data_IF_408453798045
#
_entry.id   IF_408453798045
#
_cell.length_a   1.000
_cell.length_b   1.000
_cell.length_c   1.000
_cell.angle_alpha   90.00
_cell.angle_beta   90.00
_cell.angle_gamma   90.00
#
_symmetry.space_group_name_H-M   'P 1'
#
loop_
_entity.id
_entity.type
_entity.pdbx_description
1 polymer ?
#
# COMPACT_ATOMS: atom_id res chain seq x y z
N UNK A 1 -31.52 54.55 -10.76
CA UNK A 1 -31.29 54.56 -9.07
C UNK A 1 -31.84 52.70 -9.26
N UNK A 2 -31.31 51.81 -9.70
CA UNK A 2 -31.56 50.51 -9.13
C UNK A 2 -30.11 49.87 -8.35
N UNK A 3 -30.59 49.53 -7.69
CA UNK A 3 -29.65 48.88 -6.84
C UNK A 3 -29.45 47.06 -6.85
N UNK A 4 -28.44 46.57 -7.55
CA UNK A 4 -28.68 45.04 -7.23
C UNK A 4 -28.08 45.02 -6.45
N UNK A 5 -28.42 44.46 -5.46
CA UNK A 5 -27.62 43.43 -4.74
C UNK A 5 -27.78 41.70 -4.83
N UNK A 6 -25.84 41.73 -5.02
CA UNK A 6 -25.44 40.22 -4.76
C UNK A 6 -26.36 39.67 -4.08
N UNK A 7 -26.24 38.25 -4.19
CA UNK A 7 -26.38 37.23 -3.22
C UNK A 7 -25.68 36.60 -2.57
N UNK A 8 -25.37 36.22 -1.18
CA UNK A 8 -24.02 36.14 -0.16
C UNK A 8 -23.58 34.63 -0.82
N UNK A 9 -22.16 34.75 -1.05
CA UNK A 9 -21.67 33.62 -1.30
C UNK A 9 -21.77 32.31 -0.11
N UNK A 10 -21.93 31.24 -0.60
CA UNK A 10 -22.08 30.03 0.13
C UNK A 10 -20.90 29.45 0.29
N UNK A 11 -20.40 29.58 1.54
CA UNK A 11 -18.96 28.65 2.22
C UNK A 11 -19.53 27.13 1.73
N UNK A 12 -18.79 26.84 1.23
CA UNK A 12 -19.04 24.89 1.07
C UNK A 12 -17.97 24.38 2.38
N UNK A 13 -19.20 24.10 3.13
CA UNK A 13 -18.38 23.25 4.51
C UNK A 13 -18.88 21.81 4.01
N UNK A 14 -18.16 21.24 3.14
CA UNK A 14 -17.85 19.80 2.49
C UNK A 14 -16.70 19.07 3.05
N UNK A 15 -15.59 20.04 3.35
CA UNK A 15 -14.18 19.14 3.34
C UNK A 15 -14.45 18.19 4.20
N UNK A 16 -15.09 18.18 5.93
CA UNK A 16 -14.85 17.39 6.71
C UNK A 16 -15.25 15.93 6.61
N UNK A 17 -16.11 15.74 6.08
CA UNK A 17 -16.73 14.56 5.56
C UNK A 17 -16.07 13.27 5.03
N UNK A 18 -15.29 13.67 3.68
CA UNK A 18 -14.58 12.64 3.01
C UNK A 18 -13.57 11.91 3.92
N UNK A 19 -12.79 13.03 5.16
CA UNK A 19 -11.99 12.40 6.07
C UNK A 19 -12.08 11.21 6.46
N UNK A 20 -13.24 11.16 7.08
CA UNK A 20 -13.79 9.88 8.40
C UNK A 20 -13.84 8.35 7.50
N UNK A 21 -13.75 8.56 5.94
CA UNK A 21 -14.18 7.41 5.05
C UNK A 21 -13.40 6.43 5.54
N UNK A 22 -12.09 6.59 5.17
CA UNK A 22 -11.30 5.64 4.95
C UNK A 22 -10.77 4.53 6.37
N UNK A 23 -10.82 5.08 7.17
CA UNK A 23 -10.37 4.52 8.20
C UNK A 23 -11.92 3.45 8.64
N UNK A 24 -12.91 3.86 8.83
CA UNK A 24 -14.46 3.22 8.49
C UNK A 24 -14.25 2.29 7.70
N UNK A 25 -14.53 2.47 6.25
CA UNK A 25 -14.37 1.30 5.61
C UNK A 25 -13.61 0.34 5.73
N UNK A 26 -12.61 0.71 6.17
CA UNK A 26 -11.21 -0.18 6.00
C UNK A 26 -11.48 -1.41 7.75
N UNK A 27 -12.04 -0.96 8.37
CA UNK A 27 -12.69 -1.49 9.49
C UNK A 27 -13.93 -2.18 9.48
N UNK A 28 -15.01 -1.58 8.55
CA UNK A 28 -15.86 -2.47 8.10
C UNK A 28 -15.34 -3.33 6.80
N UNK A 29 -14.72 -3.27 6.48
CA UNK A 29 -13.98 -4.22 5.12
C UNK A 29 -13.56 -5.30 6.05
N UNK A 30 -12.48 -5.14 6.69
CA UNK A 30 -11.53 -5.95 7.74
C UNK A 30 -13.11 -6.37 8.67
N UNK A 31 -14.06 -6.21 8.98
CA UNK A 31 -15.29 -6.70 9.52
C UNK A 31 -15.90 -7.75 8.99
N UNK A 32 -16.41 -7.33 7.37
CA UNK A 32 -16.98 -7.87 6.34
C UNK A 32 -16.15 -9.41 5.62
N UNK A 33 -15.26 -9.02 5.63
CA UNK A 33 -13.61 -9.31 5.48
C UNK A 33 -13.37 -10.20 6.39
N UNK A 34 -13.90 -11.22 6.96
CA UNK A 34 -13.59 -12.71 6.77
C UNK A 34 -12.49 -12.34 6.00
N UNK A 35 -11.41 -12.04 6.13
CA UNK A 35 -10.42 -12.53 4.93
C UNK A 35 -10.17 -13.47 4.42
N UNK A 36 -10.84 -14.31 3.73
CA UNK A 36 -10.43 -15.47 2.84
C UNK A 36 -9.49 -15.86 3.38
N UNK A 37 -8.91 -16.91 4.57
CA UNK A 37 -7.55 -16.99 4.81
C UNK A 37 -7.33 -17.10 3.45
N UNK A 38 -6.16 -16.81 2.39
CA UNK A 38 -5.92 -16.64 1.42
C UNK A 38 -5.93 -18.16 0.84
N UNK A 39 -7.28 -18.45 0.41
CA UNK A 39 -7.26 -20.04 -0.12
C UNK A 39 -6.19 -19.64 -1.40
N UNK A 40 -5.15 -19.82 -0.05
CA UNK A 40 -3.97 -20.25 -1.57
C UNK A 40 -4.84 -21.31 -2.29
N UNK A 41 -4.81 -21.05 -3.75
CA UNK A 41 -5.45 -21.72 -4.55
C UNK A 41 -4.03 -23.09 -4.70
N UNK A 42 -4.31 -23.75 -3.98
CA UNK A 42 -3.02 -24.72 -3.77
C UNK A 42 -2.72 -25.47 -5.13
N UNK A 43 -1.97 -24.63 -6.06
CA UNK A 43 -1.55 -24.48 -7.38
C UNK A 43 0.09 -25.51 -6.74
N UNK A 44 0.55 -25.33 -5.78
CA UNK A 44 2.15 -25.80 -5.67
C UNK A 44 1.56 -26.84 -5.73
N UNK A 45 2.50 -28.00 -6.42
CA UNK A 45 2.30 -29.25 -6.80
C UNK A 45 3.32 -29.70 -4.89
N UNK A 46 2.75 -31.17 -4.67
CA UNK A 46 3.61 -31.59 -3.74
C UNK A 46 5.00 -31.82 -3.11
N UNK A 47 5.51 -31.72 -2.40
CA UNK A 47 7.40 -31.87 -2.16
C UNK A 47 7.67 -33.38 -3.25
N UNK A 48 8.20 -33.17 -4.08
CA UNK A 48 8.55 -34.27 -5.05
C UNK A 48 7.95 -34.94 -6.38
N UNK A 49 6.70 -33.98 -6.84
CA UNK A 49 6.25 -34.12 -7.75
C UNK A 49 6.77 -33.81 -9.54
N UNK A 50 6.67 -34.79 -10.02
CA UNK A 50 7.10 -34.78 -11.54
C UNK A 50 7.52 -33.15 -12.02
N UNK A 51 8.57 -33.13 -12.57
CA UNK A 51 7.98 -31.14 -13.39
C UNK A 51 7.59 -31.36 -14.26
N UNK A 52 6.73 -30.05 -14.53
CA UNK A 52 5.55 -30.11 -15.33
C UNK A 52 4.44 -30.33 -14.64
N UNK A 53 3.91 -30.69 -13.59
CA UNK A 53 2.76 -31.76 -13.14
C UNK A 53 1.91 -30.17 -12.94
N UNK A 54 0.61 -30.39 -13.27
CA UNK A 54 -0.19 -29.24 -13.44
C UNK A 54 -1.23 -29.69 -11.95
N UNK A 55 -1.46 -28.67 -10.68
CA UNK A 55 -1.95 -28.92 -10.07
C UNK A 55 -3.17 -27.79 -10.18
N UNK A 56 -4.09 -28.27 -10.81
CA UNK A 56 -5.53 -27.01 -10.64
C UNK A 56 -6.49 -27.99 -9.91
N UNK A 57 -6.91 -27.11 -8.73
CA UNK A 57 -8.41 -27.84 -7.95
C UNK A 57 -9.31 -26.92 -8.92
N UNK A 58 -9.22 -25.68 -8.62
CA UNK A 58 -10.55 -24.99 -9.04
C UNK A 58 -11.45 -25.71 -10.84
N UNK A 59 -12.59 -25.75 -10.56
CA UNK A 59 -13.01 -26.50 -11.76
C UNK A 59 -14.01 -25.61 -13.06
N UNK A 60 -13.94 -24.54 -12.31
CA UNK A 60 -14.16 -23.62 -13.42
C UNK A 60 -13.41 -23.20 -14.31
N UNK A 61 -14.13 -23.55 -15.50
CA UNK A 61 -14.00 -23.24 -16.78
C UNK A 61 -13.60 -21.25 -17.15
N UNK A 62 -11.77 -21.13 -17.57
CA UNK A 62 -11.28 -19.79 -17.45
C UNK A 62 -12.48 -19.23 -18.93
N UNK A 63 -12.58 -18.10 -19.00
CA UNK A 63 -12.92 -17.37 -20.26
C UNK A 63 -11.87 -17.16 -20.65
N UNK A 64 -12.21 -17.26 -22.35
CA UNK A 64 -10.94 -17.05 -23.47
C UNK A 64 -11.53 -16.29 -24.43
N UNK A 65 -10.11 -15.24 -24.78
CA UNK A 65 -10.43 -14.04 -25.91
C UNK A 65 -9.63 -14.60 -26.78
N UNK A 66 -9.99 -13.98 -27.84
CA UNK A 66 -9.36 -14.18 -29.02
C UNK A 66 -9.34 -12.72 -29.88
N UNK A 67 -8.28 -12.23 -29.50
CA UNK A 67 -8.12 -10.67 -31.20
C UNK A 67 -6.86 -11.06 -32.24
N UNK A 68 -7.19 -11.31 -33.12
CA UNK A 68 -6.86 -11.21 -34.41
C UNK A 68 -6.81 -10.26 -35.08
N UNK A 69 -5.35 -9.55 -35.57
CA UNK A 69 -5.08 -8.31 -35.95
C UNK A 69 -3.86 -8.03 -37.09
N UNK A 70 -4.56 -7.52 -38.47
CA UNK A 70 -3.13 -6.89 -38.88
C UNK A 70 -3.26 -5.61 -39.02
N UNK A 71 -1.94 -5.09 -39.87
CA UNK A 71 -2.42 -3.54 -40.68
C UNK A 71 -3.36 -2.74 -40.60
N UNK A 72 -5.00 -3.60 -41.33
CA UNK A 72 -6.27 -3.11 -41.95
C UNK A 72 -7.28 -3.77 -40.60
N UNK A 73 -7.48 -5.26 -40.62
CA UNK A 73 -8.12 -5.60 -39.95
C UNK A 73 -8.02 -5.97 -38.49
N UNK A 74 -9.21 -6.19 -37.69
CA UNK A 74 -8.99 -6.48 -36.26
C UNK A 74 -10.39 -7.85 -36.28
N UNK A 75 -10.27 -8.56 -35.33
CA UNK A 75 -11.33 -9.35 -34.74
C UNK A 75 -10.88 -9.67 -33.50
N UNK A 76 -12.01 -9.91 -32.80
CA UNK A 76 -12.45 -10.07 -31.35
C UNK A 76 -13.26 -11.12 -31.12
N UNK A 77 -13.18 -12.09 -30.52
CA UNK A 77 -14.34 -12.51 -30.36
C UNK A 77 -14.23 -13.28 -28.79
N UNK A 78 -15.26 -13.68 -28.32
CA UNK A 78 -14.82 -14.57 -26.66
C UNK A 78 -15.29 -16.16 -27.35
N UNK A 79 -14.70 -16.94 -27.27
CA UNK A 79 -14.32 -18.47 -27.58
C UNK A 79 -15.07 -19.14 -26.49
N UNK A 80 -16.00 -20.61 -27.05
CA UNK A 80 -16.04 -21.45 -25.61
C UNK A 80 -15.66 -22.22 -25.36
N UNK A 81 -14.53 -23.01 -26.34
CA UNK A 81 -13.49 -23.77 -25.91
C UNK A 81 -11.66 -23.46 -26.89
N UNK A 82 -10.99 -23.83 -25.74
CA UNK A 82 -9.06 -23.50 -26.62
C UNK A 82 -9.53 -23.77 -28.14
N UNK A 83 -9.81 -25.16 -28.58
CA UNK A 83 -9.95 -25.69 -29.67
C UNK A 83 -10.27 -24.90 -31.07
N UNK A 84 -10.97 -23.24 -30.72
CA UNK A 84 -11.55 -22.34 -31.55
C UNK A 84 -10.84 -21.59 -32.04
N UNK A 85 -9.39 -21.64 -31.29
CA UNK A 85 -8.09 -20.77 -31.53
C UNK A 85 -7.50 -20.83 -32.78
N UNK A 86 -7.71 -22.54 -32.79
CA UNK A 86 -6.37 -23.38 -34.42
C UNK A 86 -6.44 -22.43 -35.36
N UNK A 87 -7.97 -22.28 -35.74
CA UNK A 87 -8.26 -21.70 -36.86
C UNK A 87 -7.18 -20.07 -37.26
N UNK A 88 -6.48 -19.68 -36.50
CA UNK A 88 -6.54 -17.98 -35.99
C UNK A 88 -4.62 -18.29 -36.57
N UNK A 89 -4.12 -19.56 -35.43
CA UNK A 89 -3.46 -20.17 -35.26
C UNK A 89 -2.19 -20.83 -36.94
N UNK A 90 -3.32 -21.61 -37.61
CA UNK A 90 -2.86 -22.45 -38.43
C UNK A 90 -3.10 -21.55 -40.13
N UNK A 91 -3.44 -20.27 -40.20
CA UNK A 91 -4.23 -19.91 -41.32
C UNK A 91 -2.72 -18.54 -41.95
N UNK A 92 -2.79 -18.94 -43.24
CA UNK A 92 -1.28 -18.27 -43.87
C UNK A 92 -1.37 -16.88 -44.12
N UNK A 93 -2.47 -16.15 -43.19
CA UNK A 93 -2.27 -14.84 -42.88
C UNK A 93 -1.11 -14.31 -42.39
N UNK A 94 -0.87 -12.77 -42.26
CA UNK A 94 0.36 -12.36 -41.59
C UNK A 94 -0.10 -11.46 -40.53
N UNK A 95 -1.21 -12.48 -39.65
CA UNK A 95 -1.57 -11.63 -38.66
C UNK A 95 -0.84 -11.85 -37.05
N UNK A 96 -1.32 -11.41 -36.39
CA UNK A 96 -1.13 -11.33 -34.75
C UNK A 96 -1.99 -12.23 -33.99
N UNK A 97 -1.82 -12.92 -33.11
CA UNK A 97 -3.04 -13.62 -32.82
C UNK A 97 -2.75 -13.60 -31.25
N UNK A 98 -3.37 -12.73 -30.47
CA UNK A 98 -3.97 -12.46 -29.06
C UNK A 98 -5.10 -13.67 -28.11
N UNK A 99 -4.22 -14.51 -27.74
CA UNK A 99 -5.56 -15.27 -27.21
C UNK A 99 -5.38 -15.36 -25.50
N UNK A 100 -5.95 -14.34 -24.74
CA UNK A 100 -6.02 -14.10 -23.69
C UNK A 100 -7.29 -14.75 -22.46
N UNK A 101 -6.59 -15.80 -21.93
CA UNK A 101 -7.24 -16.74 -21.07
C UNK A 101 -7.53 -16.27 -19.53
N UNK A 102 -8.12 -16.64 -19.10
CA UNK A 102 -8.91 -15.21 -17.81
C UNK A 102 -9.93 -16.69 -16.70
N UNK A 103 -8.27 -16.59 -15.38
CA UNK A 103 -8.87 -17.73 -14.71
C UNK A 103 -7.74 -19.10 -14.95
N UNK A 104 -7.61 -19.47 -13.70
CA UNK A 104 -6.92 -20.74 -13.49
C UNK A 104 -7.50 -21.50 -12.93
N UNK A 105 -8.92 -21.97 -13.65
CA UNK A 105 -9.66 -23.26 -13.26
C UNK A 105 -9.67 -24.02 -14.49
N UNK A 106 -10.13 -25.62 -14.47
CA UNK A 106 -9.89 -26.70 -15.00
C UNK A 106 -9.50 -27.14 -15.60
N UNK A 107 -8.16 -27.76 -15.43
CA UNK A 107 -7.48 -28.64 -15.65
C UNK A 107 -7.01 -28.95 -16.98
N UNK A 108 -8.27 -29.38 -17.65
CA UNK A 108 -8.30 -30.07 -19.25
C UNK A 108 -8.01 -28.66 -20.52
N UNK A 109 -8.55 -27.67 -19.75
CA UNK A 109 -8.25 -26.98 -20.76
C UNK A 109 -6.89 -26.06 -20.76
N UNK A 110 -6.09 -26.32 -19.83
CA UNK A 110 -4.47 -25.84 -19.60
C UNK A 110 -3.60 -27.45 -20.13
N UNK A 111 -4.02 -27.96 -19.75
CA UNK A 111 -3.01 -29.21 -20.99
C UNK A 111 -3.88 -29.17 -22.66
N UNK A 112 -5.04 -28.74 -23.05
CA UNK A 112 -5.34 -28.94 -24.30
C UNK A 112 -4.57 -27.42 -24.66
N UNK A 113 -4.46 -26.05 -23.98
CA UNK A 113 -3.20 -24.91 -24.31
C UNK A 113 -2.39 -25.74 -24.71
N UNK A 114 -1.52 -26.59 -23.65
CA UNK A 114 -0.56 -26.92 -23.73
C UNK A 114 0.02 -27.45 -25.44
N UNK A 115 -0.84 -28.49 -25.79
CA UNK A 115 -1.09 -29.10 -26.84
C UNK A 115 -1.11 -28.54 -28.32
N UNK A 116 -1.96 -27.14 -28.18
CA UNK A 116 -2.16 -26.43 -29.06
C UNK A 116 -1.07 -25.23 -29.59
N UNK A 117 -0.45 -24.37 -28.51
CA UNK A 117 0.40 -23.90 -28.17
C UNK A 117 1.80 -24.40 -28.10
N UNK A 118 2.41 -25.82 -28.49
CA UNK A 118 2.95 -26.58 -28.23
C UNK A 118 4.03 -25.83 -27.21
N UNK A 119 3.72 -25.80 -25.68
CA UNK A 119 4.11 -25.66 -24.43
C UNK A 119 4.87 -25.84 -24.10
N UNK A 120 6.07 -25.66 -23.20
CA UNK A 120 7.04 -26.96 -23.06
C UNK A 120 6.36 -26.94 -21.65
N UNK A 121 6.31 -27.96 -21.28
CA UNK A 121 5.52 -28.19 -19.67
C UNK A 121 5.75 -27.78 -18.57
N UNK A 122 7.32 -27.32 -18.26
CA UNK A 122 7.69 -26.38 -17.24
C UNK A 122 7.12 -25.00 -17.49
N UNK A 123 6.77 -24.34 -18.80
CA UNK A 123 6.63 -23.32 -19.17
C UNK A 123 4.73 -23.73 -18.25
N UNK A 124 4.38 -24.72 -18.85
CA UNK A 124 2.77 -24.36 -18.71
C UNK A 124 2.21 -24.32 -17.34
N UNK A 125 3.47 -25.15 -16.19
CA UNK A 125 3.29 -25.39 -14.93
C UNK A 125 3.44 -23.82 -14.08
N UNK A 126 4.69 -23.21 -14.84
CA UNK A 126 5.00 -21.70 -14.45
C UNK A 126 3.64 -20.73 -14.77
N UNK A 127 3.08 -21.20 -15.39
CA UNK A 127 1.88 -20.09 -16.04
C UNK A 127 0.72 -20.41 -14.94
N UNK A 128 0.19 -21.53 -14.42
CA UNK A 128 -0.79 -21.97 -13.61
C UNK A 128 -0.21 -22.10 -12.25
N UNK A 129 1.09 -22.09 -11.51
CA UNK A 129 1.18 -22.20 -10.15
C UNK A 129 1.51 -21.26 -9.95
N UNK A 130 0.79 -19.93 -8.96
CA UNK A 130 0.54 -19.27 -8.51
C UNK A 130 0.82 -18.91 -6.90
N UNK A 131 1.50 -18.17 -6.56
CA UNK A 131 2.68 -17.12 -6.76
C UNK A 131 3.81 -17.35 -7.04
N UNK A 132 4.30 -17.44 -8.61
CA UNK A 132 5.92 -17.37 -8.96
C UNK A 132 6.14 -15.65 -9.08
N UNK A 133 7.85 -15.65 -8.89
CA UNK A 133 8.33 -14.62 -8.58
C UNK A 133 8.43 -13.87 -10.31
N UNK A 134 8.33 -12.89 -10.61
CA UNK A 134 8.26 -12.20 -12.01
C UNK A 134 9.70 -12.79 -12.65
N UNK A 135 9.76 -12.85 -14.05
CA UNK A 135 11.14 -13.73 -14.60
C UNK A 135 10.47 -14.16 -16.29
N UNK A 136 11.50 -14.16 -16.75
CA UNK A 136 11.56 -13.92 -18.64
C UNK A 136 12.74 -15.29 -18.65
N UNK A 137 12.04 -16.42 -19.50
CA UNK A 137 12.56 -17.59 -19.64
C UNK A 137 12.22 -18.32 -20.87
N UNK A 138 13.54 -18.45 -21.75
CA UNK A 138 13.23 -18.51 -23.13
C UNK A 138 13.49 -20.23 -23.45
N UNK A 139 11.90 -20.60 -24.09
CA UNK A 139 12.13 -22.48 -24.31
C UNK A 139 12.34 -22.90 -25.54
N UNK A 140 13.11 -23.74 -25.87
CA UNK A 140 13.48 -24.39 -26.73
C UNK A 140 13.80 -23.19 -28.40
N UNK A 141 13.93 -22.03 -28.15
CA UNK A 141 14.36 -20.56 -28.83
C UNK A 141 13.16 -20.57 -29.62
N UNK A 142 11.81 -21.28 -29.50
CA UNK A 142 10.53 -20.85 -30.07
C UNK A 142 9.25 -20.24 -29.50
N UNK A 143 9.99 -20.10 -27.93
CA UNK A 143 9.10 -19.28 -27.16
C UNK A 143 9.36 -18.75 -25.88
N UNK A 144 8.86 -17.39 -25.80
CA UNK A 144 9.75 -16.57 -24.33
C UNK A 144 8.56 -16.50 -23.27
N UNK A 145 8.73 -17.20 -21.98
CA UNK A 145 7.69 -17.22 -21.26
C UNK A 145 8.04 -15.73 -20.43
N UNK A 146 6.53 -15.12 -20.25
CA UNK A 146 7.33 -13.72 -19.24
C UNK A 146 6.34 -13.60 -17.86
N UNK A 147 6.70 -14.07 -16.85
CA UNK A 147 5.80 -14.18 -15.70
C UNK A 147 5.67 -12.47 -15.22
N UNK A 148 4.81 -11.71 -15.04
CA UNK A 148 4.79 -10.28 -14.54
C UNK A 148 3.71 -10.28 -13.47
N UNK A 149 4.14 -9.22 -12.68
CA UNK A 149 3.06 -9.01 -11.55
C UNK A 149 2.21 -8.02 -11.73
N UNK A 150 1.15 -8.28 -12.01
CA UNK A 150 -0.05 -6.83 -11.71
C UNK A 150 -0.60 -6.31 -10.44
N UNK A 151 -0.88 -5.24 -9.98
CA UNK A 151 -1.47 -4.09 -8.88
C UNK A 151 -2.51 -3.69 -8.92
N UNK A 152 -2.83 -3.54 -7.98
CA UNK A 152 -4.44 -2.98 -7.71
C UNK A 152 -4.39 -2.37 -6.34
N UNK A 153 -5.21 -1.21 -6.34
CA UNK A 153 -5.18 -0.77 -4.79
C UNK A 153 -6.89 -0.54 -4.91
N UNK A 154 -7.69 -1.57 -3.95
CA UNK A 154 -9.18 -1.08 -4.14
C UNK A 154 -9.79 -0.21 -3.56
N UNK A 155 -11.06 0.15 -3.76
CA UNK A 155 -11.97 1.30 -3.01
C UNK A 155 -11.29 1.39 -1.49
N UNK A 156 -11.21 0.38 -0.59
CA UNK A 156 -11.39 0.23 -0.09
C UNK A 156 -9.36 0.36 0.95
N UNK A 157 -8.34 0.55 -0.29
CA UNK A 157 -7.10 1.12 0.09
C UNK A 157 -6.46 -0.28 0.45
N UNK A 158 -7.27 -1.84 -0.03
CA UNK A 158 -6.12 -2.94 -0.31
C UNK A 158 -5.56 -3.03 -1.20
N UNK A 159 -4.49 -3.08 -1.23
CA UNK A 159 -3.33 -4.01 -1.90
C UNK A 159 -3.53 -4.65 -2.17
N UNK A 160 -4.00 -5.01 -3.82
CA UNK A 160 -4.16 -6.92 -4.08
C UNK A 160 -3.38 -6.87 -5.62
N UNK A 161 -2.56 -8.13 -5.62
CA UNK A 161 -1.39 -8.27 -6.46
C UNK A 161 -1.90 -9.67 -6.94
N UNK A 162 -2.08 -10.03 -8.64
CA UNK A 162 -2.39 -11.04 -9.26
C UNK A 162 -0.80 -11.50 -10.55
N UNK A 163 -0.79 -12.30 -10.78
CA UNK A 163 0.00 -12.79 -11.72
C UNK A 163 -0.38 -13.10 -12.98
N UNK A 164 0.33 -12.34 -13.83
CA UNK A 164 0.13 -12.71 -15.56
C UNK A 164 1.21 -13.54 -15.75
N UNK A 165 1.01 -14.06 -17.30
CA UNK A 165 2.17 -15.08 -17.76
C UNK A 165 1.76 -14.58 -19.28
N UNK A 166 2.55 -14.04 -20.18
CA UNK A 166 2.54 -13.63 -21.23
C UNK A 166 3.55 -14.85 -21.62
N UNK A 167 2.85 -15.60 -22.47
CA UNK A 167 3.71 -16.83 -23.42
C UNK A 167 3.83 -16.14 -24.97
N UNK A 168 5.50 -15.72 -25.50
CA UNK A 168 5.04 -15.00 -26.83
C UNK A 168 5.81 -15.96 -28.05
N UNK A 169 5.15 -16.43 -28.85
CA UNK A 169 5.69 -17.09 -30.37
C UNK A 169 5.79 -16.30 -31.42
N UNK A 170 6.03 -17.32 -32.34
CA UNK A 170 6.45 -15.98 -33.55
C UNK A 170 4.96 -15.32 -33.82
N UNK A 171 4.20 -15.88 -33.91
CA UNK A 171 2.52 -15.02 -34.48
C UNK A 171 1.44 -14.71 -33.89
N UNK A 172 1.99 -15.23 -32.12
CA UNK A 172 0.87 -15.20 -31.69
C UNK A 172 1.50 -14.61 -30.07
N UNK A 173 0.53 -14.30 -29.07
CA UNK A 173 0.97 -13.76 -27.64
C UNK A 173 -0.46 -14.82 -26.96
N UNK A 174 0.15 -15.32 -25.95
CA UNK A 174 -1.06 -16.01 -25.20
C UNK A 174 -0.87 -15.69 -23.51
N UNK A 175 -1.83 -14.80 -23.05
CA UNK A 175 -2.02 -14.48 -21.64
C UNK A 175 -2.76 -14.81 -20.75
N UNK A 176 -2.06 -15.71 -19.49
CA UNK A 176 -3.07 -16.25 -18.57
C UNK A 176 -2.93 -15.30 -17.65
N UNK A 177 -4.32 -15.24 -16.80
CA UNK A 177 -4.20 -14.39 -15.82
C UNK A 177 -5.33 -15.19 -14.44
N UNK A 178 -4.80 -14.92 -13.57
CA UNK A 178 -4.95 -15.34 -12.29
C UNK A 178 -6.76 -15.48 -12.05
N UNK A 179 -6.86 -14.07 -12.06
CA UNK A 179 -8.83 -14.02 -12.11
C UNK A 179 -9.68 -13.15 -13.23
N UNK A 180 -10.49 -13.57 -13.63
CA UNK A 180 -11.45 -12.85 -14.29
C UNK A 180 -11.23 -11.13 -14.21
N UNK A 181 -11.61 -11.07 -13.30
CA UNK A 181 -12.14 -9.95 -12.45
C UNK A 181 -11.68 -8.25 -12.66
N UNK A 182 -10.57 -7.99 -12.97
CA UNK A 182 -9.40 -7.24 -12.84
C UNK A 182 -8.57 -7.19 -14.61
N UNK A 183 -8.34 -6.55 -15.20
CA UNK A 183 -7.61 -6.19 -16.52
C UNK A 183 -7.20 -4.98 -16.86
N UNK A 184 -5.19 -4.83 -16.62
CA UNK A 184 -4.68 -3.61 -16.67
C UNK A 184 -4.48 -3.32 -18.39
N UNK A 185 -4.95 -4.61 -19.50
CA UNK A 185 -4.71 -4.68 -20.74
C UNK A 185 -5.93 -4.01 -21.55
N UNK A 186 -6.87 -3.28 -20.73
CA UNK A 186 -8.10 -2.68 -22.04
C UNK A 186 -7.58 -1.72 -22.45
N UNK A 187 -6.21 -0.59 -21.98
CA UNK A 187 -5.76 0.21 -22.83
C UNK A 187 -5.13 -0.09 -24.07
N UNK A 188 -4.32 -1.45 -23.72
CA UNK A 188 -3.64 -2.25 -25.20
C UNK A 188 -4.83 -2.49 -26.08
N UNK A 189 -5.84 -3.54 -25.39
CA UNK A 189 -6.68 -3.71 -26.37
C UNK A 189 -7.76 -2.33 -26.99
N UNK A 190 -7.50 -1.60 -26.82
CA UNK A 190 -8.40 -0.13 -26.73
C UNK A 190 -7.25 0.04 -28.21
N UNK A 191 -5.82 0.21 -27.62
CA UNK A 191 -4.73 0.59 -29.12
C UNK A 191 -5.30 -0.48 -29.95
N UNK A 192 -5.65 -1.46 -29.61
CA UNK A 192 -5.40 -2.66 -31.17
C UNK A 192 -6.80 -1.92 -31.66
N UNK A 193 -8.39 -1.61 -31.27
CA UNK A 193 -8.91 -2.03 -32.13
C UNK A 193 -9.33 -0.62 -32.55
N UNK A 194 -8.65 0.80 -32.46
CA UNK A 194 -8.67 1.66 -32.89
C UNK A 194 -7.39 1.76 -34.21
N UNK A 195 -6.32 1.35 -33.61
CA UNK A 195 -4.93 0.92 -34.86
C UNK A 195 -4.28 2.26 -34.46
N UNK A 196 -3.83 2.81 -32.93
CA UNK A 196 -3.20 4.35 -32.42
C UNK A 196 -1.92 3.42 -32.03
N UNK A 197 -1.00 4.30 -32.77
CA UNK A 197 0.31 3.72 -32.91
C UNK A 197 1.11 2.91 -33.71
N UNK A 198 1.41 2.35 -33.58
CA UNK A 198 2.44 0.81 -34.10
C UNK A 198 2.24 -0.56 -34.15
N UNK A 199 1.15 -0.84 -32.72
CA UNK A 199 0.95 -1.99 -32.35
C UNK A 199 0.54 -2.91 -33.61
N UNK A 200 -0.44 -2.68 -34.38
CA UNK A 200 -0.51 -3.33 -35.89
C UNK A 200 0.19 -3.53 -36.84
N UNK A 201 1.63 -2.86 -36.73
CA UNK A 201 2.67 -2.63 -37.77
C UNK A 201 3.83 -3.89 -37.37
N UNK A 202 3.68 -4.67 -35.96
CA UNK A 202 4.68 -4.71 -35.22
C UNK A 202 4.23 -6.53 -35.20
N UNK A 203 5.66 -7.28 -35.01
CA UNK A 203 5.20 -8.68 -34.23
C UNK A 203 4.76 -9.15 -33.21
N UNK A 204 4.49 -10.16 -32.51
CA UNK A 204 4.41 -10.39 -31.46
C UNK A 204 5.19 -9.61 -30.41
N UNK A 205 5.80 -9.81 -30.48
CA UNK A 205 7.62 -9.13 -29.66
C UNK A 205 6.92 -7.91 -29.02
N UNK A 206 6.71 -7.40 -29.67
CA UNK A 206 5.73 -5.76 -29.51
C UNK A 206 4.70 -5.93 -28.73
N UNK A 207 3.73 -6.57 -29.03
CA UNK A 207 2.42 -6.80 -28.36
C UNK A 207 2.77 -7.33 -26.71
N UNK A 208 3.61 -8.27 -27.01
CA UNK A 208 4.54 -8.79 -25.45
C UNK A 208 4.90 -7.38 -24.72
N UNK A 209 5.61 -6.33 -25.44
CA UNK A 209 6.26 -5.46 -24.75
C UNK A 209 4.84 -4.61 -24.23
N UNK A 210 3.95 -3.99 -25.25
CA UNK A 210 3.10 -3.59 -25.13
C UNK A 210 2.11 -4.06 -23.49
N UNK A 211 1.44 -5.31 -23.46
CA UNK A 211 1.50 -5.55 -22.54
C UNK A 211 2.10 -5.73 -21.17
N UNK A 212 3.79 -6.12 -21.47
CA UNK A 212 4.36 -5.51 -19.88
C UNK A 212 4.45 -4.21 -19.90
N UNK A 213 4.67 -3.50 -20.32
CA UNK A 213 4.06 -2.13 -20.15
C UNK A 213 3.22 -1.55 -19.52
N UNK A 214 2.19 -1.77 -19.75
CA UNK A 214 0.75 -1.87 -19.59
C UNK A 214 0.57 -2.31 -17.79
N UNK A 215 1.24 -3.37 -17.86
CA UNK A 215 1.81 -3.88 -16.33
C UNK A 215 2.38 -3.14 -15.44
N UNK A 216 3.71 -2.82 -15.80
CA UNK A 216 4.38 -2.00 -15.42
C UNK A 216 3.70 -0.35 -15.09
N UNK A 217 2.96 0.26 -15.96
CA UNK A 217 2.41 1.63 -15.91
C UNK A 217 1.48 1.31 -14.84
N UNK A 218 0.60 0.27 -14.65
CA UNK A 218 -0.35 -0.27 -13.55
C UNK A 218 0.30 0.04 -11.93
N UNK A 219 1.91 0.26 -11.73
CA UNK A 219 1.69 0.87 -10.62
C UNK A 219 2.18 2.03 -10.02
N UNK A 220 1.99 3.13 -10.74
CA UNK A 220 2.18 4.34 -10.72
C UNK A 220 0.75 5.12 -10.06
N UNK A 221 -0.26 4.85 -10.68
CA UNK A 221 -1.85 4.95 -9.89
C UNK A 221 -1.97 4.38 -8.35
N UNK A 222 -1.10 3.20 -8.03
CA UNK A 222 -1.27 2.33 -6.97
C UNK A 222 -0.03 3.33 -6.09
N UNK A 223 1.08 3.82 -6.56
CA UNK A 223 2.02 4.33 -5.42
C UNK A 223 1.33 6.01 -5.39
N UNK A 224 0.42 6.38 -6.63
CA UNK A 224 0.15 8.00 -6.39
C UNK A 224 -0.87 7.89 -5.05
N UNK A 225 -1.88 7.06 -4.87
CA UNK A 225 -2.53 6.52 -3.97
C UNK A 225 -1.76 6.54 -2.52
N UNK A 226 -0.90 5.51 -2.43
CA UNK A 226 -0.28 5.35 -1.60
C UNK A 226 0.58 6.69 -0.82
N UNK A 227 1.04 7.78 -1.85
CA UNK A 227 1.70 8.87 -1.66
C UNK A 227 0.53 9.75 -0.56
N UNK A 228 -0.68 9.75 -1.96
CA UNK A 228 -1.28 10.35 -0.84
C UNK A 228 -1.87 10.15 0.90
N UNK A 229 -1.86 8.70 0.90
CA UNK A 229 -2.30 8.29 1.90
C UNK A 229 -1.08 8.20 3.55
N UNK A 230 0.53 8.43 2.54
CA UNK A 230 1.33 8.86 3.81
C UNK A 230 1.13 10.42 4.11
N UNK A 231 0.70 11.01 3.04
CA UNK A 231 0.89 12.92 3.48
C UNK A 231 -0.44 13.13 4.59
N UNK A 232 -1.93 11.98 4.31
CA UNK A 232 -2.96 12.19 5.34
C UNK A 232 -2.66 11.42 6.67
N UNK A 233 -1.39 10.24 6.65
CA UNK A 233 -0.57 9.94 7.64
C UNK A 233 0.12 10.61 8.36
N UNK A 234 0.71 11.53 7.33
CA UNK A 234 2.12 13.01 8.42
C UNK A 234 0.58 13.51 9.40
N UNK A 235 -0.02 14.27 8.70
CA UNK A 235 -0.94 15.08 9.57
C UNK A 235 -1.70 14.22 10.69
N UNK A 236 -2.37 13.06 10.54
CA UNK A 236 -2.44 12.50 11.33
C UNK A 236 -1.63 12.26 12.84
N UNK A 237 -0.47 11.80 12.47
CA UNK A 237 0.36 11.28 13.64
C UNK A 237 0.65 12.91 14.25
N UNK A 238 0.74 13.80 13.74
CA UNK A 238 0.80 15.38 14.18
C UNK A 238 0.19 15.66 15.22
N UNK A 239 -1.67 15.30 15.24
CA UNK A 239 -3.11 15.71 15.83
C UNK A 239 -2.52 14.74 17.23
N UNK A 240 -1.21 13.64 17.68
CA UNK A 240 -0.99 13.07 18.68
C UNK A 240 -1.98 12.38 19.64
N UNK A 241 -3.62 12.08 18.93
CA UNK A 241 -4.60 12.19 19.44
C UNK A 241 -4.81 10.59 19.37
N UNK A 242 -4.43 9.79 18.51
CA UNK A 242 -5.26 8.44 18.14
C UNK A 242 -3.51 7.52 17.99
N UNK A 243 -3.46 6.50 18.55
CA UNK A 243 -3.04 5.84 18.26
C UNK A 243 -2.25 5.05 16.60
N UNK A 244 -1.47 5.60 16.07
CA UNK A 244 -1.26 5.46 14.30
C UNK A 244 -0.59 4.03 14.08
N UNK A 245 0.15 3.21 15.23
CA UNK A 245 0.99 2.17 15.44
C UNK A 245 0.52 1.01 14.02
N UNK A 246 -0.95 0.89 13.65
CA UNK A 246 -1.35 0.02 13.10
C UNK A 246 -1.29 0.49 11.30
N UNK A 247 -1.77 1.62 11.19
CA UNK A 247 -2.41 1.94 10.21
C UNK A 247 -0.59 2.44 9.35
N UNK A 248 0.36 3.14 10.20
CA UNK A 248 2.00 3.05 9.46
C UNK A 248 2.42 1.70 8.99
N UNK A 249 2.26 0.61 10.14
CA UNK A 249 2.59 -0.93 10.22
C UNK A 249 1.87 -1.56 8.86
N UNK A 250 0.44 -1.06 8.90
CA UNK A 250 0.02 -1.69 7.03
C UNK A 250 0.22 -1.10 5.84
N UNK A 251 0.88 0.57 6.13
CA UNK A 251 1.52 1.11 4.99
C UNK A 251 2.91 0.50 4.69
N UNK A 252 3.77 0.54 5.80
CA UNK A 252 5.15 -0.60 5.10
C UNK A 252 5.07 -1.77 4.78
N UNK A 253 3.81 -2.27 5.18
CA UNK A 253 3.37 -3.30 4.85
C UNK A 253 3.37 -4.26 3.07
N UNK A 254 2.55 -2.95 3.36
CA UNK A 254 1.73 -2.62 1.55
C UNK A 254 2.93 -2.32 0.74
N UNK A 255 3.47 -1.36 0.90
CA UNK A 255 5.44 -0.98 0.22
C UNK A 255 6.12 -1.96 0.20
N UNK A 256 6.29 -3.03 1.16
CA UNK A 256 7.46 -4.48 0.91
C UNK A 256 6.59 -5.22 0.03
N UNK A 257 5.08 -5.22 -0.41
CA UNK A 257 4.37 -5.99 -1.44
C UNK A 257 4.86 -5.44 -2.66
N UNK A 258 4.97 -4.34 -2.45
CA UNK A 258 4.95 -3.13 -3.80
C UNK A 258 6.38 -3.74 -4.49
N UNK A 259 7.45 -3.54 -3.17
CA UNK A 259 9.08 -3.55 -3.34
C UNK A 259 8.89 -5.20 -4.02
N UNK A 260 8.74 -6.38 -3.41
CA UNK A 260 8.48 -7.85 -3.81
C UNK A 260 8.37 -7.86 -5.48
N UNK A 261 7.20 -7.49 -5.53
CA UNK A 261 6.46 -7.52 -7.07
C UNK A 261 7.67 -6.68 -7.94
N UNK A 262 8.11 -5.28 -7.52
CA UNK A 262 8.57 -4.26 -9.30
C UNK A 262 9.61 -4.83 -9.29
N UNK A 263 10.48 -4.84 -7.77
CA UNK A 263 11.97 -5.43 -8.16
C UNK A 263 12.20 -6.93 -8.64
N UNK A 264 11.43 -7.75 -9.08
CA UNK A 264 11.73 -8.87 -9.99
C UNK A 264 11.61 -9.00 -11.42
N UNK A 265 10.61 -7.61 -11.20
CA UNK A 265 9.86 -7.18 -12.24
C UNK A 265 10.81 -5.97 -13.51
N UNK A 266 11.90 -5.62 -13.18
CA UNK A 266 12.84 -4.56 -13.39
C UNK A 266 14.04 -5.69 -14.02
N UNK A 267 14.03 -7.28 -13.40
CA UNK A 267 15.21 -7.87 -13.58
C UNK A 267 14.80 -8.96 -14.53
N UNK A 268 13.37 -8.97 -15.08
CA UNK A 268 12.51 -9.42 -15.75
C UNK A 268 13.00 -8.57 -17.25
N UNK A 269 12.38 -7.32 -17.38
CA UNK A 269 12.45 -6.32 -18.32
C UNK A 269 14.37 -6.43 -18.65
N UNK A 270 15.02 -6.43 -17.72
CA UNK A 270 16.75 -6.43 -18.05
C UNK A 270 16.87 -8.01 -18.81
N UNK A 271 16.14 -9.12 -18.55
CA UNK A 271 16.55 -10.00 -19.25
C UNK A 271 16.20 -10.06 -20.56
N UNK A 272 14.95 -9.58 -20.82
CA UNK A 272 14.56 -9.37 -22.62
C UNK A 272 15.68 -7.83 -22.93
N UNK A 273 15.89 -7.21 -22.59
CA UNK A 273 17.05 -6.42 -23.01
C UNK A 273 18.63 -7.11 -23.83
N UNK A 274 18.55 -7.93 -23.33
CA UNK A 274 19.34 -9.16 -23.77
C UNK A 274 20.00 -9.49 -25.37
N UNK A 275 20.53 -9.08 -26.10
CA UNK A 275 21.13 -9.57 -27.41
C UNK A 275 21.02 -11.10 -27.57
N UNK A 276 20.85 -12.10 -26.62
CA UNK A 276 20.83 -13.31 -26.92
C UNK A 276 18.79 -14.18 -27.17
N UNK A 277 18.43 -13.06 -26.67
CA UNK A 277 17.24 -13.45 -27.04
C UNK A 277 16.60 -12.91 -28.43
N UNK A 278 16.41 -14.82 -28.97
CA UNK A 278 16.13 -14.55 -30.46
C UNK A 278 14.79 -13.99 -31.08
N UNK A 279 13.67 -14.04 -29.98
CA UNK A 279 12.50 -13.52 -30.11
C UNK A 279 12.28 -11.93 -30.04
N UNK A 280 12.81 -11.21 -29.49
CA UNK A 280 12.99 -9.73 -29.30
C UNK A 280 13.19 -9.18 -30.36
N UNK A 281 13.04 -8.59 -31.25
CA UNK A 281 13.96 -7.98 -31.95
C UNK A 281 14.07 -6.27 -31.72
N UNK A 282 15.44 -6.15 -32.36
CA UNK A 282 16.08 -4.91 -32.00
C UNK A 282 15.02 -3.68 -31.77
N UNK A 283 14.19 -3.28 -32.63
CA UNK A 283 13.36 -2.51 -32.39
C UNK A 283 12.15 -2.32 -31.18
N UNK A 284 12.16 -3.70 -30.81
CA UNK A 284 10.95 -3.58 -29.38
C UNK A 284 11.64 -3.38 -28.34
N UNK A 285 13.52 -4.03 -28.62
CA UNK A 285 14.38 -3.73 -27.35
C UNK A 285 14.24 -2.07 -27.29
N UNK A 286 13.78 -1.28 -28.12
CA UNK A 286 14.15 0.37 -27.94
C UNK A 286 12.82 0.54 -26.95
N UNK A 287 11.69 0.21 -26.91
CA UNK A 287 10.25 0.45 -26.43
C UNK A 287 11.07 -0.35 -25.14
N UNK A 288 11.43 -1.71 -24.75
CA UNK A 288 11.58 -1.96 -23.40
C UNK A 288 12.65 -1.54 -22.67
N UNK A 289 13.42 -0.30 -23.05
CA UNK A 289 14.45 0.10 -22.51
C UNK A 289 13.59 1.49 -21.75
N UNK A 290 12.63 2.01 -21.83
CA UNK A 290 11.58 2.92 -21.45
C UNK A 290 10.91 2.40 -20.60
N UNK A 291 10.20 1.10 -20.41
CA UNK A 291 9.82 -0.23 -19.59
C UNK A 291 10.84 -0.11 -18.52
N UNK A 292 12.13 -0.38 -19.12
CA UNK A 292 13.12 -0.53 -17.72
C UNK A 292 13.12 0.65 -17.13
N UNK A 293 13.55 1.71 -17.89
CA UNK A 293 13.74 3.29 -16.76
C UNK A 293 12.05 3.43 -15.75
N UNK A 294 11.09 3.62 -16.68
CA UNK A 294 9.45 3.75 -15.58
C UNK A 294 9.97 1.95 -14.16
N UNK A 295 10.24 1.18 -14.91
CA UNK A 295 10.80 0.15 -13.48
C UNK A 295 11.82 0.56 -12.47
N UNK A 296 12.58 1.38 -13.01
CA UNK A 296 13.53 1.78 -12.12
C UNK A 296 12.89 3.18 -11.08
N UNK A 297 12.22 3.89 -11.89
CA UNK A 297 11.65 5.36 -11.22
C UNK A 297 10.59 4.56 -10.19
N UNK A 298 9.86 3.35 -10.70
CA UNK A 298 8.76 3.06 -9.80
C UNK A 298 9.69 2.35 -8.29
N UNK A 299 10.89 1.74 -8.31
CA UNK A 299 11.77 1.52 -7.60
C UNK A 299 12.58 2.37 -6.41
N UNK A 300 12.47 3.82 -7.35
CA UNK A 300 13.00 5.11 -6.26
C UNK A 300 11.71 5.41 -5.73
N UNK A 301 10.61 5.55 -5.76
CA UNK A 301 9.50 5.99 -5.50
C UNK A 301 9.04 5.12 -3.91
N UNK A 302 9.46 3.87 -4.59
CA UNK A 302 8.89 2.59 -3.38
C UNK A 302 9.89 3.45 -2.15
N UNK A 303 11.36 2.79 -2.27
CA UNK A 303 12.32 3.55 -1.57
C UNK A 303 11.55 4.66 -0.85
N UNK A 304 11.68 5.66 -1.56
CA UNK A 304 11.31 7.33 -0.73
C UNK A 304 10.03 6.78 0.28
N UNK A 305 9.43 6.28 -0.25
CA UNK A 305 8.14 5.66 0.69
C UNK A 305 7.88 5.21 1.72
N UNK A 306 8.69 4.21 1.96
CA UNK A 306 9.22 3.36 2.67
C UNK A 306 10.12 4.22 3.84
N UNK A 307 11.14 5.50 3.11
CA UNK A 307 11.69 5.98 4.13
C UNK A 307 11.07 7.24 4.99
N UNK A 308 10.25 7.97 4.23
CA UNK A 308 8.70 8.49 4.53
C UNK A 308 7.98 7.90 6.39
N UNK A 309 7.39 6.30 5.44
CA UNK A 309 6.84 5.44 6.43
C UNK A 309 7.69 5.25 8.21
N UNK A 310 9.16 5.05 7.55
CA UNK A 310 9.73 4.77 8.62
C UNK A 310 10.02 6.42 9.56
N UNK A 311 10.13 7.20 8.91
CA UNK A 311 9.85 9.13 9.50
C UNK A 311 8.81 8.95 10.70
N UNK A 312 7.89 8.77 9.90
CA UNK A 312 6.36 8.81 10.56
C UNK A 312 6.49 7.90 12.16
N UNK A 313 6.85 6.78 12.15
CA UNK A 313 7.30 5.73 13.53
C UNK A 313 7.68 6.82 14.03
N UNK A 314 9.29 7.54 13.77
CA UNK A 314 9.47 7.59 14.56
C UNK A 314 9.14 8.85 15.29
N UNK A 315 7.77 10.06 14.43
CA UNK A 315 7.81 11.08 14.81
C UNK A 315 6.54 10.69 15.57
N UNK A 316 5.37 9.42 15.70
CA UNK A 316 4.71 8.92 16.77
C UNK A 316 5.25 8.84 17.79
N UNK A 317 5.82 8.32 17.80
CA UNK A 317 7.28 7.42 18.98
C UNK A 317 7.52 8.79 20.15
N UNK A 318 7.99 9.79 19.37
CA UNK A 318 8.33 11.27 19.88
C UNK A 318 7.13 11.89 20.55
N UNK A 319 6.06 12.13 19.79
CA UNK A 319 4.70 12.68 20.19
C UNK A 319 4.31 11.66 21.12
N UNK A 320 4.52 10.32 21.46
CA UNK A 320 4.20 9.84 22.58
C UNK A 320 4.96 9.93 23.79
N UNK A 321 6.24 10.04 23.84
CA UNK A 321 6.90 10.25 24.83
C UNK A 321 6.46 11.84 25.42
N UNK A 322 6.38 12.60 24.20
CA UNK A 322 6.14 14.26 24.71
C UNK A 322 4.57 14.09 25.36
N UNK A 323 4.09 12.87 25.07
CA UNK A 323 2.76 13.50 26.06
C UNK A 323 3.03 13.07 27.22
N UNK A 324 3.56 11.34 27.23
CA UNK A 324 4.14 10.97 28.61
C UNK A 324 4.79 12.03 29.60
N UNK A 325 5.84 12.99 29.20
CA UNK A 325 6.20 13.99 29.76
C UNK A 325 5.12 15.16 30.41
N UNK A 326 4.37 15.38 29.54
CA UNK A 326 3.21 16.28 29.96
C UNK A 326 2.29 15.78 31.44
N UNK A 327 2.06 14.45 30.88
CA UNK A 327 1.13 13.92 31.87
C UNK A 327 2.00 13.85 33.21
N UNK A 328 3.21 13.38 33.22
CA UNK A 328 4.18 13.15 34.25
C UNK A 328 4.44 14.70 34.91
N UNK A 329 4.42 15.58 34.05
CA UNK A 329 4.98 17.34 34.83
C UNK A 329 3.14 17.25 35.37
N UNK A 330 2.49 17.16 34.75
CA UNK A 330 0.88 17.79 35.60
C UNK A 330 0.83 16.93 36.87
N UNK A 331 1.55 15.68 36.76
CA UNK A 331 1.13 14.87 38.45
C UNK A 331 2.51 14.90 39.34
N UNK A 332 3.29 15.44 38.56
CA UNK A 332 4.49 16.08 39.54
C UNK A 332 4.20 17.59 39.76
N UNK A 333 3.42 18.11 39.57
CA UNK A 333 2.90 19.63 39.84
C UNK A 333 1.95 19.10 40.69
N UNK A 334 1.38 18.51 40.98
CA UNK A 334 0.22 18.08 41.86
C UNK A 334 0.64 17.31 43.40
N UNK A 335 1.33 16.40 43.10
CA UNK A 335 2.13 15.99 44.10
C UNK A 335 2.91 16.72 44.53
N UNK A 336 3.81 17.31 44.29
CA UNK A 336 5.03 18.56 45.06
C UNK A 336 4.12 19.96 45.71
N UNK A 337 2.75 20.49 45.28
CA UNK A 337 2.12 20.78 45.79
C UNK A 337 1.20 20.29 47.17
N UNK A 338 1.09 19.29 46.74
CA UNK A 338 -0.13 18.49 47.90
C UNK A 338 0.73 18.25 49.02
N UNK A 339 2.25 17.49 48.88
CA UNK A 339 3.00 17.22 49.53
C UNK A 339 3.69 18.05 51.37
N UNK A 340 3.76 19.30 50.71
CA UNK A 340 3.84 20.02 52.30
C UNK A 340 2.79 20.32 52.70
N UNK A 341 1.97 20.78 52.01
CA UNK A 341 0.23 20.73 52.70
C UNK A 341 0.08 19.44 54.03
N UNK A 342 -0.01 18.59 53.13
CA UNK A 342 -0.47 17.28 53.83
C UNK A 342 0.82 16.83 54.92
N UNK A 343 1.90 17.11 54.86
CA UNK A 343 2.90 17.19 55.73
C UNK A 343 2.44 18.00 57.02
N UNK A 344 2.17 19.47 57.00
CA UNK A 344 1.70 20.35 57.50
C UNK A 344 0.46 19.72 58.44
N UNK A 345 -0.46 19.34 57.97
CA UNK A 345 -1.31 18.77 58.36
C UNK A 345 -1.71 17.77 59.19
N UNK A 346 -0.70 16.88 58.50
CA UNK A 346 -0.62 15.91 59.87
C UNK A 346 0.69 15.64 60.56
N UNK A 347 1.21 16.46 60.72
CA UNK A 347 2.07 17.18 62.41
C UNK A 347 1.22 17.57 62.87
N UNK A 348 0.23 18.74 62.54
CA UNK A 348 -0.80 19.70 63.25
C UNK A 348 -1.86 18.66 63.81
N UNK A 349 -2.27 17.50 63.12
CA UNK A 349 -3.05 16.87 63.63
C UNK A 349 -2.37 15.37 64.32
N UNK A 350 -1.11 15.79 65.03
CA UNK A 350 -0.84 14.78 66.11
C UNK A 350 -1.41 15.47 67.44
N UNK A 351 -2.12 13.87 67.96
CA UNK A 351 -1.84 14.61 69.49
C UNK A 351 -1.44 14.24 70.89
N UNK A 352 0.12 15.32 70.50
CA UNK A 352 0.55 15.58 71.37
C UNK A 352 0.23 16.39 72.44
N UNK A 353 -0.02 16.15 73.88
CA UNK A 353 -0.45 17.29 75.17
C UNK A 353 0.40 18.27 75.69
N UNK A 354 0.39 19.26 75.88
CA UNK A 354 1.37 20.35 76.19
C UNK A 354 1.90 19.92 77.52
N UNK A 355 1.06 19.57 78.39
CA UNK A 355 1.09 19.32 79.88
C UNK A 355 2.73 18.85 80.03
N UNK A 356 2.73 17.33 78.90
CA UNK A 356 3.47 16.41 79.24
C UNK A 356 5.31 16.71 78.88
N UNK A 357 5.18 18.18 78.22
CA UNK A 357 6.47 18.64 78.00
C UNK A 357 6.66 20.34 76.93
N UNK A 358 7.00 21.20 77.59
CA UNK A 358 6.91 22.68 77.09
C UNK A 358 7.39 22.54 75.05
N UNK A 359 7.83 21.51 75.05
CA UNK A 359 8.39 21.58 73.72
C UNK A 359 7.17 20.50 72.87
N UNK A 360 6.07 20.13 73.05
CA UNK A 360 4.79 19.18 72.42
C UNK A 360 4.01 20.49 72.14
N UNK A 361 4.25 21.01 70.82
CA UNK A 361 3.29 22.05 69.73
C UNK A 361 2.78 22.72 70.69
N UNK A 362 4.02 24.06 71.07
CA UNK A 362 3.32 25.02 71.82
C UNK A 362 2.06 26.23 70.96
N UNK A 363 2.12 25.74 69.77
CA UNK A 363 1.78 26.72 68.54
C UNK A 363 0.07 26.57 68.96
N UNK A 364 -0.22 25.25 69.66
CA UNK A 364 -1.54 25.08 69.70
C UNK A 364 -2.34 25.66 70.72
N UNK A 365 -1.61 26.03 71.76
CA UNK A 365 -2.58 27.13 72.65
C UNK A 365 -2.22 28.53 72.56
N UNK A 366 -1.69 29.04 70.95
CA UNK A 366 -1.64 30.15 70.66
C UNK A 366 -2.94 30.87 70.08
N UNK A 367 -3.77 31.63 70.68
CA UNK A 367 -4.98 32.07 69.89
C UNK A 367 -4.82 32.41 68.49
N UNK A 368 -3.65 33.04 68.06
CA UNK A 368 -3.47 32.86 66.02
C UNK A 368 -2.61 31.06 65.33
N UNK A 369 -2.64 30.17 66.22
CA UNK A 369 -2.34 29.30 66.00
C UNK A 369 -2.70 28.72 64.56
N UNK A 370 -4.38 28.42 65.01
CA UNK A 370 -5.25 27.74 63.84
C UNK A 370 -4.90 28.29 62.05
N UNK A 371 -4.77 30.10 62.22
CA UNK A 371 -4.64 30.96 61.27
C UNK A 371 -3.39 30.73 60.29
N UNK A 372 -2.60 30.92 61.45
CA UNK A 372 -0.96 30.78 61.40
C UNK A 372 -0.75 29.41 60.95
N UNK A 373 -1.02 28.50 60.89
CA UNK A 373 -0.98 27.23 60.12
C UNK A 373 -1.48 27.15 58.52
N UNK A 374 -2.75 28.07 58.92
CA UNK A 374 -3.60 28.44 57.63
C UNK A 374 -2.44 28.96 56.53
N UNK A 375 -1.76 29.96 56.80
CA UNK A 375 -1.44 31.14 56.20
C UNK A 375 -0.18 30.01 56.04
N UNK A 376 0.85 29.47 56.91
CA UNK A 376 1.78 28.54 56.20
C UNK A 376 1.76 27.70 54.92
N UNK A 377 0.49 26.79 54.88
CA UNK A 377 -0.16 26.65 53.92
C UNK A 377 -0.54 26.45 52.87
N UNK A 378 -0.90 28.15 52.60
CA UNK A 378 -1.16 28.92 51.78
C UNK A 378 0.00 29.62 51.22
N UNK A 379 0.65 30.02 51.78
CA UNK A 379 2.29 30.62 51.37
C UNK A 379 2.80 29.49 50.69
N UNK A 380 2.98 28.25 51.25
CA UNK A 380 3.51 27.21 50.31
C UNK A 380 3.43 26.56 48.87
N UNK A 381 1.65 26.55 48.75
CA UNK A 381 1.46 26.54 47.94
C UNK A 381 1.32 27.93 47.03
N UNK A 382 1.24 28.50 47.04
CA UNK A 382 1.67 30.07 46.07
C UNK A 382 3.19 30.30 45.79
N UNK A 383 3.84 29.79 46.39
CA UNK A 383 5.28 29.54 46.60
C UNK A 383 5.34 28.59 45.10
N UNK A 384 5.02 27.47 45.52
CA UNK A 384 5.26 26.77 44.42
C UNK A 384 4.74 26.83 43.21
N UNK A 385 3.24 27.43 43.23
CA UNK A 385 2.73 27.83 42.23
C UNK A 385 3.40 28.67 41.34
N UNK A 386 3.94 29.67 42.09
CA UNK A 386 4.81 30.66 41.64
C UNK A 386 6.01 30.17 41.12
N UNK A 387 6.55 29.69 42.09
CA UNK A 387 7.81 28.93 41.41
C UNK A 387 7.54 28.33 40.16
N UNK A 388 6.27 27.17 39.85
CA UNK A 388 6.32 26.84 38.76
C UNK A 388 5.78 27.26 37.46
N UNK A 389 4.91 28.29 37.92
CA UNK A 389 4.68 29.71 36.81
C UNK A 389 6.05 30.06 36.29
N UNK A 390 7.10 30.76 37.01
CA UNK A 390 8.35 31.24 36.47
C UNK A 390 9.57 29.85 35.93
N UNK A 391 8.89 29.06 36.19
CA UNK A 391 9.67 27.52 35.56
C UNK A 391 9.03 27.64 33.64
N UNK A 392 7.87 28.16 33.87
CA UNK A 392 7.10 28.03 32.39
C UNK A 392 6.55 26.89 32.52
N UNK A 393 6.14 26.32 34.17
CA UNK A 393 5.21 24.91 33.75
C UNK A 393 3.73 24.67 33.59
N UNK A 394 3.49 25.95 34.36
CA UNK A 394 1.99 26.55 34.28
C UNK A 394 2.11 28.18 33.54
N UNK A 395 1.78 27.84 32.58
CA UNK A 395 1.46 28.50 31.09
C UNK A 395 1.31 28.11 29.99
N UNK A 396 0.34 27.97 29.15
CA UNK A 396 -0.17 27.81 28.01
C UNK A 396 1.05 28.32 27.34
N UNK A 397 2.16 28.01 26.91
CA UNK A 397 3.07 27.92 25.56
C UNK A 397 2.52 27.39 24.39
N UNK A 398 1.25 27.83 23.71
CA UNK A 398 0.59 27.17 22.63
C UNK A 398 0.59 28.25 21.71
N UNK A 399 2.08 29.26 21.60
CA UNK A 399 2.15 30.04 20.27
C UNK A 399 3.59 29.67 19.84
N UNK A 400 3.95 29.29 19.06
CA UNK A 400 5.37 29.05 18.09
C UNK A 400 5.64 30.16 17.85
N UNK A 401 6.34 30.94 19.04
CA UNK A 401 7.63 31.44 18.59
C UNK A 401 8.22 31.11 17.71
N UNK A 402 8.23 31.74 16.73
CA UNK A 402 9.69 31.95 15.22
C UNK A 402 11.02 32.44 16.27
N UNK A 403 11.87 31.59 16.28
CA UNK A 403 13.24 32.28 16.73
C UNK A 403 13.48 33.80 15.80
N UNK A 404 13.28 34.66 16.17
CA UNK A 404 13.80 35.82 16.24
C UNK A 404 15.40 35.74 16.03
N UNK A 405 16.00 35.57 14.62
CA UNK A 405 17.33 35.41 13.74
C UNK A 405 17.76 37.16 14.54
N UNK A 406 19.01 36.85 15.76
CA UNK A 406 20.11 38.17 15.51
C UNK A 406 21.65 37.92 15.04
#
# INVERSE_FOLDING_TARGET
MTSTTLPPESQSDSEPQLRTSWAQERAELDRSSHRPKRDRLGHEPPPASPPGTLVIEDTRRPKIFVIDYDAEVVSEKEMQSVDECIPYLTDDRPSITWVDVQGLGHKPTFERLGEIFKVHPLALEDMVNVPQRPKADVYGGEHVLIIARMVQVTEGCVLRTEQLAILVGKSFVLTVQEQADWDVMEAVRERIRVGRGTVRQRGADYLAYALLDAVVDGFFPVLERLGERIEDLEIEVMDAKRTMSKPIHDMKRDLLTLRRAIWPQRDLVNTLLREDNPMITKDTRLYLRDTYDHSVQLMDMVETYRELSSGLMDLHLSGISNRMNEIMKVLTIISTIFLPVTAIAGIYGMNFHHESSPYNMPELDWYYGYPFVWALMLASVVGLLTYYRRKGWLGKDHDGAEPRQR
#
